data_IF_737766336670
#
_entry.id   IF_737766336670
#
_cell.length_a   1.000
_cell.length_b   1.000
_cell.length_c   1.000
_cell.angle_alpha   90.00
_cell.angle_beta   90.00
_cell.angle_gamma   90.00
#
_symmetry.space_group_name_H-M   'P 1'
#
loop_
_entity.id
_entity.type
_entity.pdbx_description
1 polymer ?
#
# COMPACT_ATOMS: atom_id res chain seq x y z
N UNK A 1 -23.43 26.99 5.44
CA UNK A 1 -22.37 26.69 5.06
C UNK A 1 -22.08 25.32 4.02
N UNK A 2 -21.87 25.28 3.68
CA UNK A 2 -21.76 23.89 2.26
C UNK A 2 -20.27 23.34 2.76
N UNK A 3 -20.17 21.99 2.41
CA UNK A 3 -18.44 21.54 2.36
C UNK A 3 -17.77 21.66 1.00
N UNK A 4 -18.26 22.86 -0.06
CA UNK A 4 -17.45 23.06 -0.69
C UNK A 4 -16.47 24.39 -0.13
N UNK A 5 -17.00 24.83 0.92
CA UNK A 5 -16.86 26.25 1.27
C UNK A 5 -15.57 25.55 2.11
N UNK A 6 -14.67 24.82 2.54
CA UNK A 6 -13.68 23.98 2.96
C UNK A 6 -12.82 23.04 2.32
N UNK A 7 -13.30 23.34 0.74
CA UNK A 7 -12.25 22.45 -0.20
C UNK A 7 -11.39 23.44 -0.98
N UNK A 8 -10.17 23.11 -1.37
CA UNK A 8 -9.87 24.34 -2.42
C UNK A 8 -10.85 24.25 -3.85
N UNK A 9 -10.62 25.89 -4.36
CA UNK A 9 -11.22 25.84 -5.40
C UNK A 9 -11.24 24.95 -6.52
N UNK A 10 -9.96 24.23 -6.74
CA UNK A 10 -9.51 23.62 -8.00
C UNK A 10 -10.07 22.29 -7.33
N UNK A 11 -10.91 22.18 -6.82
CA UNK A 11 -11.05 20.91 -6.00
C UNK A 11 -12.63 20.39 -5.83
N UNK A 12 -13.09 21.99 -6.06
CA UNK A 12 -14.88 22.38 -5.34
C UNK A 12 -15.44 20.82 -6.36
N UNK A 13 -15.43 20.89 -7.94
CA UNK A 13 -15.70 20.17 -9.26
C UNK A 13 -16.35 18.88 -8.86
N UNK A 14 -14.72 18.07 -8.38
CA UNK A 14 -14.81 16.81 -7.84
C UNK A 14 -15.78 16.39 -6.50
N UNK A 15 -15.43 17.66 -5.92
CA UNK A 15 -16.39 17.36 -4.67
C UNK A 15 -17.81 17.30 -4.49
N UNK A 16 -17.97 18.05 -5.16
CA UNK A 16 -19.81 18.29 -6.13
C UNK A 16 -20.09 17.61 -6.24
N UNK A 17 -18.86 16.80 -7.88
CA UNK A 17 -19.85 15.45 -8.73
C UNK A 17 -19.75 14.34 -7.51
N UNK A 18 -19.01 14.25 -7.14
CA UNK A 18 -19.03 12.75 -5.87
C UNK A 18 -20.60 13.05 -4.52
N UNK A 19 -20.56 13.88 -4.44
CA UNK A 19 -21.98 14.27 -3.66
C UNK A 19 -23.14 14.34 -4.28
N UNK A 20 -23.16 14.50 -5.62
CA UNK A 20 -24.46 15.16 -6.09
C UNK A 20 -24.73 13.22 -6.61
N UNK A 21 -23.91 12.44 -6.80
CA UNK A 21 -24.08 10.97 -7.13
C UNK A 21 -24.63 10.65 -5.50
N UNK A 22 -24.36 10.82 -4.69
CA UNK A 22 -25.31 10.26 -3.63
C UNK A 22 -26.66 10.50 -3.47
N UNK A 23 -26.97 11.89 -3.91
CA UNK A 23 -28.85 12.09 -3.86
C UNK A 23 -28.53 11.53 -5.01
N UNK A 24 -28.08 11.18 -6.17
CA UNK A 24 -28.56 10.61 -7.35
C UNK A 24 -28.99 9.19 -6.95
N UNK A 25 -28.71 8.62 -6.69
CA UNK A 25 -27.99 6.67 -6.37
C UNK A 25 -29.08 6.56 -4.83
N UNK A 26 -28.89 7.09 -4.07
CA UNK A 26 -29.29 6.96 -2.37
C UNK A 26 -27.96 6.16 -2.01
N UNK A 27 -26.60 6.00 -2.21
CA UNK A 27 -25.64 5.47 -2.46
C UNK A 27 -24.36 6.04 -1.45
N UNK A 28 -23.50 5.58 -0.47
CA UNK A 28 -22.74 6.45 0.31
C UNK A 28 -21.67 6.56 -0.74
N UNK A 29 -20.51 7.57 -0.76
CA UNK A 29 -19.30 8.13 -1.52
C UNK A 29 -18.63 8.39 -0.38
N UNK A 30 -16.96 7.80 -0.89
CA UNK A 30 -16.25 8.51 -0.05
C UNK A 30 -14.78 9.10 -0.95
N UNK A 31 -14.55 10.56 -0.94
CA UNK A 31 -13.37 10.74 -1.41
C UNK A 31 -12.36 11.24 -0.43
N UNK A 32 -11.35 11.18 -0.87
CA UNK A 32 -9.88 12.00 -0.94
C UNK A 32 -9.77 13.62 -1.34
N UNK A 33 -9.85 14.86 -0.32
CA UNK A 33 -9.37 16.14 -1.26
C UNK A 33 -9.30 16.96 0.03
N UNK A 34 -8.08 17.57 -0.35
CA UNK A 34 -7.44 18.72 0.69
C UNK A 34 -8.67 19.82 1.32
N UNK A 35 -8.72 19.33 2.88
CA UNK A 35 -9.44 20.56 3.38
C UNK A 35 -8.49 22.11 3.62
N UNK A 36 -9.04 22.98 2.82
CA UNK A 36 -8.49 24.65 3.25
C UNK A 36 -8.99 25.01 4.57
N UNK A 37 -7.78 25.47 5.44
CA UNK A 37 -7.93 26.40 6.43
C UNK A 37 -8.38 27.91 5.96
N UNK A 38 -8.51 28.83 6.62
CA UNK A 38 -9.09 30.11 6.51
C UNK A 38 -7.28 30.79 6.29
N UNK A 39 -6.13 29.99 6.80
CA UNK A 39 -4.70 30.61 6.28
C UNK A 39 -4.41 30.09 5.10
N UNK A 40 -5.14 29.40 4.58
CA UNK A 40 -5.06 28.82 3.36
C UNK A 40 -3.95 27.86 3.41
N UNK A 41 -3.58 26.88 4.14
CA UNK A 41 -3.01 25.23 4.52
C UNK A 41 -3.94 24.56 3.95
N UNK A 42 -3.69 23.99 3.20
CA UNK A 42 -3.84 22.66 2.62
C UNK A 42 -4.13 20.99 3.61
N UNK A 43 -4.82 20.64 4.27
CA UNK A 43 -4.96 19.11 4.78
C UNK A 43 -5.61 18.32 4.19
N UNK A 44 -4.72 17.23 4.18
CA UNK A 44 -5.56 15.77 3.40
C UNK A 44 -6.64 15.35 4.23
N UNK A 45 -7.82 15.45 3.87
CA UNK A 45 -9.11 14.88 4.75
C UNK A 45 -9.32 13.68 3.49
N UNK A 46 -10.54 13.05 4.14
CA UNK A 46 -10.90 11.76 3.89
C UNK A 46 -12.60 12.02 3.87
N UNK A 47 -13.36 12.29 3.24
CA UNK A 47 -14.89 13.05 3.18
C UNK A 47 -15.61 12.16 3.03
N UNK A 48 -16.87 11.15 3.58
CA UNK A 48 -17.38 10.36 3.07
C UNK A 48 -18.91 11.14 3.38
N UNK A 49 -19.97 10.79 2.45
CA UNK A 49 -21.77 11.63 2.49
C UNK A 49 -22.00 10.47 2.21
N UNK A 50 -23.38 10.46 2.97
CA UNK A 50 -24.28 9.49 2.83
C UNK A 50 -26.09 9.93 2.52
N UNK A 51 -26.65 9.42 2.18
CA UNK A 51 -28.10 10.26 1.60
C UNK A 51 -28.51 10.17 3.49
N UNK A 52 -29.30 11.24 3.28
CA UNK A 52 -30.27 11.36 4.72
C UNK A 52 -31.79 11.48 3.86
N UNK A 53 -32.56 10.13 4.16
CA UNK A 53 -33.63 9.89 3.81
C UNK A 53 -34.87 10.11 5.04
N UNK A 54 -36.28 10.53 4.60
CA UNK A 54 -36.86 10.27 5.38
C UNK A 54 -37.90 8.85 5.49
N UNK A 55 -38.55 8.72 6.69
CA UNK A 55 -39.22 7.58 6.97
C UNK A 55 -40.40 7.06 5.73
N UNK A 56 -40.26 7.86 4.41
CA UNK A 56 -41.03 7.68 3.08
C UNK A 56 -39.66 6.94 2.08
N UNK A 57 -38.86 7.29 2.73
CA UNK A 57 -37.70 6.79 1.50
C UNK A 57 -37.46 7.80 0.52
N UNK A 58 -37.61 8.69 0.90
CA UNK A 58 -37.39 10.47 0.39
C UNK A 58 -35.78 10.55 0.88
N UNK A 59 -35.08 10.89 -0.26
CA UNK A 59 -33.80 11.60 0.08
C UNK A 59 -34.14 13.24 0.34
N UNK A 60 -34.13 13.65 1.47
CA UNK A 60 -33.82 15.00 2.19
C UNK A 60 -32.78 16.04 1.76
N UNK A 61 -31.90 15.07 1.92
CA UNK A 61 -30.31 15.90 1.96
C UNK A 61 -29.02 14.86 2.14
N UNK A 62 -28.19 15.51 2.49
CA UNK A 62 -26.96 14.24 2.69
C UNK A 62 -26.53 14.41 4.47
N UNK A 63 -25.96 13.54 5.08
CA UNK A 63 -25.28 13.67 6.11
C UNK A 63 -23.84 13.48 5.64
N UNK A 64 -22.40 14.11 6.43
CA UNK A 64 -21.17 13.63 5.81
C UNK A 64 -19.93 13.55 7.00
N UNK A 65 -18.69 12.77 6.67
CA UNK A 65 -18.38 13.59 8.04
C UNK A 65 -16.81 13.82 7.32
N UNK A 66 -15.81 14.09 7.81
CA UNK A 66 -14.72 14.58 6.96
C UNK A 66 -13.33 14.08 7.77
N UNK A 67 -12.81 13.08 7.71
CA UNK A 67 -11.58 12.53 8.53
C UNK A 67 -10.40 13.70 8.16
N UNK A 68 -9.33 13.93 9.08
CA UNK A 68 -7.81 14.18 8.53
C UNK A 68 -7.46 12.92 8.57
N UNK A 69 -6.53 12.71 7.45
CA UNK A 69 -5.63 11.41 7.18
C UNK A 69 -4.68 12.18 6.97
N UNK A 70 -3.92 12.87 7.86
CA UNK A 70 -2.52 13.42 7.38
C UNK A 70 -1.76 12.76 8.35
N UNK A 71 -1.66 11.47 9.58
CA UNK A 71 -1.20 10.78 10.17
C UNK A 71 -1.20 9.64 9.17
N UNK A 72 -2.27 9.45 8.60
CA UNK A 72 -2.51 7.94 7.82
C UNK A 72 -1.09 8.00 6.11
N UNK A 73 -1.35 9.31 6.36
CA UNK A 73 -0.27 9.49 4.71
C UNK A 73 1.20 10.34 5.08
N UNK A 74 1.05 10.29 5.82
CA UNK A 74 2.58 10.63 7.03
C UNK A 74 3.08 9.65 7.54
N UNK A 75 2.70 8.54 7.69
CA UNK A 75 3.09 6.73 7.88
C UNK A 75 3.40 5.87 6.77
N UNK A 76 2.40 6.19 5.61
CA UNK A 76 2.66 5.77 4.60
C UNK A 76 3.58 6.70 3.78
N UNK A 77 3.98 7.21 2.94
CA UNK A 77 5.53 8.00 2.76
C UNK A 77 6.49 8.17 3.57
N UNK A 78 6.09 7.51 5.11
CA UNK A 78 7.41 7.36 5.46
C UNK A 78 8.11 5.56 5.58
N UNK A 79 6.71 5.05 5.27
CA UNK A 79 7.00 3.84 4.95
C UNK A 79 7.30 3.48 3.45
N UNK A 80 7.34 3.84 2.95
CA UNK A 80 7.04 4.59 1.12
C UNK A 80 8.88 4.61 0.77
N UNK A 81 9.26 6.05 1.41
CA UNK A 81 10.31 5.89 1.64
C UNK A 81 11.74 5.35 2.14
N UNK A 82 11.59 4.53 3.06
CA UNK A 82 12.26 3.78 4.05
C UNK A 82 12.26 2.51 3.41
N UNK A 83 10.93 1.83 2.61
CA UNK A 83 10.87 0.68 2.05
C UNK A 83 11.90 0.98 0.68
N UNK A 84 11.70 2.18 -0.31
CA UNK A 84 12.20 1.87 -1.32
C UNK A 84 13.83 2.86 -1.28
N UNK A 85 13.73 3.61 -0.37
CA UNK A 85 15.31 4.33 -0.43
C UNK A 85 16.41 3.53 0.34
N UNK A 86 16.46 2.43 0.67
CA UNK A 86 17.03 1.52 0.61
C UNK A 86 18.28 0.75 -0.48
N UNK A 87 19.30 1.07 -0.32
CA UNK A 87 19.97 -0.26 -1.41
C UNK A 87 20.04 -1.78 -1.20
N UNK A 88 19.23 -2.11 -0.16
CA UNK A 88 18.74 -3.58 0.09
C UNK A 88 17.36 -4.05 -0.40
N UNK A 89 17.57 -5.22 -0.80
CA UNK A 89 16.50 -5.94 -1.14
C UNK A 89 15.42 -6.12 -0.21
N UNK A 90 14.43 -5.65 -0.38
CA UNK A 90 13.23 -5.66 0.67
C UNK A 90 11.86 -6.27 0.37
N UNK A 91 11.30 -7.19 0.93
CA UNK A 91 10.04 -7.64 0.81
C UNK A 91 9.10 -7.96 1.71
N UNK A 92 7.90 -8.06 1.41
CA UNK A 92 7.07 -8.44 2.64
C UNK A 92 6.31 -9.87 2.14
N UNK A 93 6.10 -11.29 2.58
CA UNK A 93 5.51 -12.42 2.67
C UNK A 93 4.11 -12.43 3.45
N UNK A 94 3.39 -13.83 3.13
CA UNK A 94 2.58 -14.07 3.95
C UNK A 94 3.75 -15.40 4.88
N UNK A 95 3.16 -15.95 6.02
CA UNK A 95 3.81 -17.44 6.23
C UNK A 95 4.06 -18.14 5.40
N UNK A 96 3.75 -18.29 4.22
CA UNK A 96 4.00 -19.38 3.96
C UNK A 96 4.48 -19.01 2.27
N UNK A 97 5.31 -18.18 2.47
CA UNK A 97 6.01 -17.67 1.49
C UNK A 97 6.15 -17.24 0.03
N UNK A 98 4.56 -16.64 0.31
CA UNK A 98 3.68 -15.88 -0.62
C UNK A 98 4.16 -14.51 -1.03
N UNK A 99 4.69 -13.93 -1.67
CA UNK A 99 5.52 -12.98 -1.61
C UNK A 99 3.73 -11.54 -1.82
N UNK A 100 4.20 -10.48 -0.66
CA UNK A 100 2.53 -9.81 -0.72
C UNK A 100 3.31 -8.06 -1.39
N UNK A 101 4.72 -7.95 -0.98
CA UNK A 101 5.19 -6.95 -1.47
C UNK A 101 7.05 -6.94 -1.75
N UNK A 102 7.15 -6.11 -2.32
CA UNK A 102 8.88 -6.18 -2.72
C UNK A 102 9.63 -4.04 -3.26
N UNK A 103 10.64 -3.94 -2.77
CA UNK A 103 11.11 -3.35 -2.64
C UNK A 103 11.16 -2.30 -3.97
N UNK A 104 11.06 -1.32 -4.49
CA UNK A 104 12.04 -0.89 -6.10
C UNK A 104 13.28 -1.43 -6.32
N UNK A 105 14.04 -1.43 -5.44
CA UNK A 105 15.04 -1.64 -5.74
C UNK A 105 15.91 -2.89 -6.04
N UNK A 106 14.32 -4.31 -5.38
CA UNK A 106 14.71 -5.44 -5.73
C UNK A 106 14.11 -5.63 -7.35
N UNK A 107 13.21 -5.19 -7.45
CA UNK A 107 12.34 -4.72 -8.77
C UNK A 107 13.58 -4.87 -10.22
N UNK A 108 14.20 -3.41 -9.82
CA UNK A 108 15.22 -3.04 -10.50
C UNK A 108 16.33 -3.78 -11.01
N UNK A 109 16.88 -5.00 -9.62
CA UNK A 109 17.79 -5.92 -9.80
C UNK A 109 17.43 -6.82 -10.71
N UNK A 110 16.19 -7.36 -10.80
CA UNK A 110 15.50 -8.34 -11.14
C UNK A 110 15.16 -8.32 -12.88
N UNK A 111 14.97 -6.73 -12.76
CA UNK A 111 14.12 -6.58 -14.40
C UNK A 111 13.02 -7.16 -14.54
N UNK A 112 12.21 -6.82 -13.12
CA UNK A 112 11.07 -7.52 -12.59
C UNK A 112 9.70 -6.43 -13.04
N UNK A 113 8.75 -6.72 -13.06
CA UNK A 113 7.38 -6.24 -12.85
C UNK A 113 6.73 -6.57 -11.70
N UNK A 114 6.28 -5.87 -10.60
CA UNK A 114 5.39 -5.76 -9.17
C UNK A 114 4.76 -7.17 -9.33
N UNK A 115 3.87 -7.36 -10.43
CA UNK A 115 2.95 -8.57 -10.99
C UNK A 115 3.60 -9.58 -11.12
N UNK A 116 4.84 -9.96 -11.78
CA UNK A 116 6.00 -11.39 -11.68
C UNK A 116 6.32 -11.72 -10.62
N UNK A 117 6.30 -10.54 -9.47
CA UNK A 117 6.66 -11.10 -8.42
C UNK A 117 5.82 -11.43 -7.12
N UNK A 118 4.57 -10.68 -7.18
CA UNK A 118 3.49 -10.19 -6.16
C UNK A 118 2.78 -11.84 -5.99
N UNK A 119 2.25 -12.47 -5.04
CA UNK A 119 1.30 -13.65 -5.39
C UNK A 119 2.31 -14.78 -5.77
N UNK A 120 3.73 -14.96 -6.08
CA UNK A 120 4.10 -15.98 -6.09
C UNK A 120 4.82 -16.54 -4.96
N UNK A 121 5.48 -17.65 -4.73
CA UNK A 121 6.42 -18.66 -3.66
C UNK A 121 7.65 -17.49 -3.91
N UNK A 122 8.30 -17.06 -2.77
CA UNK A 122 9.98 -17.02 -2.75
C UNK A 122 10.87 -17.75 -3.38
N UNK A 123 10.95 -18.97 -3.10
CA UNK A 123 11.24 -19.64 -4.23
C UNK A 123 11.33 -20.06 -5.54
N UNK A 124 10.39 -19.91 -6.18
CA UNK A 124 9.80 -19.53 -7.42
C UNK A 124 10.10 -18.37 -8.26
N UNK A 125 10.63 -17.41 -7.17
CA UNK A 125 10.99 -16.13 -8.20
C UNK A 125 12.21 -16.01 -8.90
N UNK A 126 12.92 -15.74 -10.06
CA UNK A 126 14.05 -15.64 -10.65
C UNK A 126 15.19 -15.50 -9.50
N UNK A 127 15.07 -14.42 -8.94
CA UNK A 127 16.34 -14.49 -7.84
C UNK A 127 16.98 -15.81 -7.53
N UNK A 128 15.85 -16.59 -7.14
CA UNK A 128 16.76 -17.95 -6.40
C UNK A 128 16.54 -19.24 -7.42
N UNK A 129 16.40 -18.72 -8.38
CA UNK A 129 16.18 -19.86 -9.40
C UNK A 129 17.58 -20.10 -10.06
N UNK A 130 18.73 -19.41 -9.36
CA UNK A 130 20.58 -19.51 -10.04
C UNK A 130 20.76 -20.97 -9.57
N UNK A 131 20.39 -21.63 -8.50
CA UNK A 131 20.89 -22.65 -8.25
C UNK A 131 19.69 -23.48 -7.53
N UNK A 132 19.95 -24.67 -6.96
CA UNK A 132 18.81 -25.33 -5.98
C UNK A 132 19.18 -24.79 -4.15
N UNK A 133 20.26 -24.68 -3.99
CA UNK A 133 20.98 -24.32 -2.70
C UNK A 133 19.91 -22.57 -2.57
N UNK A 134 20.15 -22.23 -3.59
CA UNK A 134 19.81 -20.75 -3.38
C UNK A 134 18.32 -21.31 -3.27
N UNK A 135 17.00 -21.77 -3.93
CA UNK A 135 15.81 -22.50 -3.35
C UNK A 135 15.71 -23.15 -2.65
N UNK A 136 16.88 -24.33 -2.21
CA UNK A 136 16.78 -24.61 -0.98
C UNK A 136 16.17 -23.69 0.54
N UNK A 137 17.68 -22.90 0.57
CA UNK A 137 18.00 -21.94 1.39
C UNK A 137 16.38 -20.79 1.54
N UNK A 138 15.82 -20.36 0.52
CA UNK A 138 14.55 -19.58 0.27
C UNK A 138 13.76 -20.19 1.56
N UNK A 139 13.46 -21.90 0.94
CA UNK A 139 12.18 -22.73 1.89
C UNK A 139 12.48 -22.69 2.94
N UNK A 140 13.45 -22.95 3.68
CA UNK A 140 14.19 -23.01 4.79
C UNK A 140 13.91 -21.92 5.54
N UNK A 141 14.31 -20.78 5.10
CA UNK A 141 14.05 -19.19 5.35
C UNK A 141 12.88 -19.15 6.06
N UNK A 142 11.66 -19.28 5.16
CA UNK A 142 10.34 -19.26 5.46
C UNK A 142 9.69 -20.24 6.68
N UNK A 143 10.52 -21.19 6.27
CA UNK A 143 9.83 -22.25 7.41
C UNK A 143 10.27 -21.83 8.81
N UNK A 144 11.62 -22.10 8.93
CA UNK A 144 11.84 -20.95 10.13
C UNK A 144 11.01 -19.51 10.45
N UNK A 145 11.27 -19.16 9.89
CA UNK A 145 10.38 -17.40 10.04
C UNK A 145 8.79 -17.53 9.91
N UNK A 146 8.17 -18.75 9.69
CA UNK A 146 6.72 -19.29 9.98
C UNK A 146 6.72 -20.04 11.44
N UNK A 147 7.52 -20.13 12.03
CA UNK A 147 7.54 -20.82 13.39
C UNK A 147 8.07 -19.70 14.41
N UNK A 148 8.44 -18.91 13.91
CA UNK A 148 8.91 -17.11 15.04
C UNK A 148 10.30 -17.28 14.81
N UNK A 149 11.06 -18.24 14.19
CA UNK A 149 13.01 -18.15 14.36
C UNK A 149 13.37 -17.07 13.14
N UNK A 150 14.10 -17.02 13.66
CA UNK A 150 15.04 -15.64 12.68
C UNK A 150 16.52 -16.68 11.78
N UNK A 151 16.05 -16.47 10.41
CA UNK A 151 17.11 -16.61 9.29
C UNK A 151 17.90 -16.29 8.99
N UNK A 152 18.76 -16.34 8.40
CA UNK A 152 20.08 -15.56 8.15
C UNK A 152 21.42 -16.39 7.06
N UNK A 153 21.66 -16.08 6.10
CA UNK A 153 22.44 -16.38 5.31
C UNK A 153 23.23 -15.95 4.01
N UNK A 154 24.58 -16.16 3.65
CA UNK A 154 24.78 -15.39 2.47
C UNK A 154 24.73 -16.23 1.20
N UNK A 155 24.06 -16.03 0.37
CA UNK A 155 23.39 -16.49 -1.16
C UNK A 155 24.13 -15.85 -2.01
N UNK A 156 24.11 -16.62 -2.82
CA UNK A 156 24.38 -15.76 -4.46
C UNK A 156 23.00 -16.17 -5.17
N UNK A 157 22.58 -14.66 -5.75
CA UNK A 157 21.14 -14.92 -6.28
C UNK A 157 21.03 -14.35 -7.58
N UNK A 158 20.42 -14.42 -8.39
CA UNK A 158 20.11 -13.59 -10.01
C UNK A 158 19.61 -12.56 -10.02
N UNK A 159 19.98 -11.35 -10.72
CA UNK A 159 19.42 -10.45 -11.16
C UNK A 159 19.30 -10.66 -12.49
N UNK A 160 18.84 -9.76 -13.57
CA UNK A 160 18.36 -9.27 -14.72
C UNK A 160 19.46 -9.75 -15.47
N UNK A 161 21.14 -8.94 -15.33
CA UNK A 161 21.99 -8.81 -16.13
C UNK A 161 23.28 -9.22 -15.43
N UNK A 162 22.83 -9.50 -14.19
CA UNK A 162 24.41 -10.15 -13.14
C UNK A 162 23.48 -11.03 -12.13
N UNK A 163 24.36 -12.16 -11.57
CA UNK A 163 24.14 -12.45 -10.21
C UNK A 163 25.47 -12.05 -9.09
N UNK A 164 24.44 -12.03 -8.14
CA UNK A 164 24.87 -11.11 -6.68
C UNK A 164 25.14 -11.83 -5.42
N UNK A 165 26.27 -11.67 -4.93
CA UNK A 165 26.08 -12.07 -3.53
C UNK A 165 25.46 -11.40 -2.71
N UNK A 166 24.27 -11.61 -1.56
CA UNK A 166 23.93 -11.14 -0.79
C UNK A 166 23.40 -11.65 0.40
N UNK A 167 23.52 -10.86 1.74
CA UNK A 167 23.23 -10.92 3.10
C UNK A 167 21.95 -11.17 3.09
N UNK A 168 21.26 -12.52 3.05
CA UNK A 168 19.86 -12.70 3.04
C UNK A 168 19.56 -13.14 4.00
N UNK A 169 18.05 -12.81 5.11
CA UNK A 169 17.50 -12.85 5.99
C UNK A 169 15.96 -12.53 6.33
N UNK A 170 15.44 -13.69 6.47
CA UNK A 170 13.99 -13.27 6.57
C UNK A 170 13.73 -13.13 8.73
N UNK A 171 12.59 -12.29 8.71
CA UNK A 171 12.20 -12.16 10.00
C UNK A 171 11.03 -12.24 10.06
N UNK A 172 10.56 -13.06 11.27
CA UNK A 172 9.00 -13.08 11.30
C UNK A 172 8.58 -11.55 11.76
N UNK A 173 7.03 -11.07 11.57
CA UNK A 173 6.84 -9.61 11.66
C UNK A 173 4.94 -10.32 12.54
N UNK A 174 5.27 -9.75 14.44
CA UNK A 174 3.95 -10.46 14.79
C UNK A 174 3.19 -8.55 14.96
N UNK A 175 2.23 -9.21 15.59
CA UNK A 175 1.43 -8.21 15.97
C UNK A 175 1.39 -7.76 17.53
#
# INVERSE_FOLDING_TARGET
MYVTDFVPTDEIETIATSFQRVLETGESVTVESAFETKAGERIPFEFTGAPLADANGEVRGLTGIGRNISARKKRQRQFEAVFNNTYQFTGLMAPDGTILEANKTALEFGGLDRDQLVGNKLWETYFFQISEQARAAAQEAVNQASTGEFFRDQLRVQGADRAAVIDFSVRPVTD
#
